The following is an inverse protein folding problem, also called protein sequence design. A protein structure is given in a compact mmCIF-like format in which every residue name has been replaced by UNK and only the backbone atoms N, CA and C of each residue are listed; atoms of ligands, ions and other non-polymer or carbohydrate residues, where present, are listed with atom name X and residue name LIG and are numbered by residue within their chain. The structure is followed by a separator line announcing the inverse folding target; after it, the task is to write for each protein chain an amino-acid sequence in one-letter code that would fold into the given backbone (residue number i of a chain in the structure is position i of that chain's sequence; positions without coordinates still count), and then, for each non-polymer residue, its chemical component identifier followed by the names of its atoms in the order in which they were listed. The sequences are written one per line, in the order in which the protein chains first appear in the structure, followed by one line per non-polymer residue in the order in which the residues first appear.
data_IF_816356064864
#
_entry.id   IF_816356064864
#
_cell.length_a   1.000
_cell.length_b   1.000
_cell.length_c   1.000
_cell.angle_alpha   90.00
_cell.angle_beta   90.00
_cell.angle_gamma   90.00
#
_symmetry.space_group_name_H-M   'P 1'
#
loop_
_entity.id
_entity.type
_entity.pdbx_description
1 polymer ?
#
# COMPACT_ATOMS: atom_id res chain seq x y z
N UNK A 1 -17.55 2.05 -16.28
CA UNK A 1 -16.51 3.24 -16.68
C UNK A 1 -15.36 3.78 -15.47
N UNK A 2 -14.33 4.03 -16.37
CA UNK A 2 -13.27 4.40 -14.68
C UNK A 2 -13.85 6.12 -15.16
N UNK A 3 -14.62 6.71 -13.39
CA UNK A 3 -14.99 8.32 -13.69
C UNK A 3 -14.26 9.09 -12.81
N UNK A 4 -12.93 8.18 -11.83
CA UNK A 4 -12.79 8.70 -10.99
C UNK A 4 -11.20 8.25 -10.92
N UNK A 5 -9.86 9.03 -10.96
CA UNK A 5 -8.33 8.48 -10.89
C UNK A 5 -8.50 9.19 -9.49
N UNK A 6 -7.44 8.26 -8.51
CA UNK A 6 -6.89 9.14 -7.39
C UNK A 6 -5.82 8.45 -7.47
N UNK A 7 -4.27 9.36 -6.77
CA UNK A 7 -3.14 8.80 -6.69
C UNK A 7 -2.49 9.06 -5.16
N UNK A 8 -1.65 9.02 -4.70
CA UNK A 8 -0.53 9.25 -3.85
C UNK A 8 0.47 8.83 -3.56
N UNK A 9 1.32 10.61 -3.45
CA UNK A 9 2.55 10.58 -3.83
C UNK A 9 2.91 10.66 -2.35
N UNK A 10 4.43 9.60 -1.78
CA UNK A 10 4.84 10.17 -0.68
C UNK A 10 3.57 9.96 0.56
N UNK A 11 2.16 9.24 -0.01
CA UNK A 11 0.69 9.47 0.87
C UNK A 11 0.21 10.29 0.99
N UNK A 12 0.95 11.66 0.02
CA UNK A 12 -0.06 12.89 0.06
C UNK A 12 -1.43 12.46 -1.11
N UNK A 13 -2.21 12.79 -1.21
CA UNK A 13 -3.68 12.69 -2.17
C UNK A 13 -3.54 13.10 -3.50
N UNK A 14 -3.49 12.93 -4.58
CA UNK A 14 -3.36 14.05 -5.93
C UNK A 14 -4.57 13.41 -6.56
N UNK A 15 -5.32 14.15 -7.42
CA UNK A 15 -6.66 13.65 -7.95
C UNK A 15 -6.08 14.14 -9.90
N UNK A 16 -6.71 13.10 -10.69
CA UNK A 16 -6.11 13.24 -11.70
C UNK A 16 -7.43 13.80 -12.37
N UNK A 17 -6.95 14.41 -13.69
CA UNK A 17 -8.22 15.04 -14.27
C UNK A 17 -7.91 14.03 -15.57
N UNK A 18 -9.52 14.12 -15.89
CA UNK A 18 -10.05 13.54 -17.21
C UNK A 18 -9.58 13.89 -18.56
N UNK A 19 -8.74 13.54 -19.36
CA UNK A 19 -8.88 14.47 -21.00
C UNK A 19 -9.54 13.51 -21.45
N UNK A 20 -9.52 13.84 -23.17
CA UNK A 20 -10.12 13.34 -24.11
C UNK A 20 -9.27 12.19 -24.58
N UNK A 21 -9.66 11.12 -25.14
CA UNK A 21 -8.40 9.87 -25.67
C UNK A 21 -8.96 8.57 -24.24
N UNK A 22 -9.17 8.94 -22.86
CA UNK A 22 -9.04 8.14 -22.15
C UNK A 22 -7.65 8.41 -21.17
N UNK A 23 -7.32 9.57 -21.41
CA UNK A 23 -6.23 9.90 -20.68
C UNK A 23 -6.31 10.48 -19.52
N UNK A 24 -5.54 10.42 -18.37
CA UNK A 24 -5.59 11.00 -17.57
C UNK A 24 -4.27 11.73 -17.15
N UNK A 25 -4.31 13.05 -16.48
CA UNK A 25 -3.61 13.95 -16.15
C UNK A 25 -3.25 14.46 -14.69
N UNK A 26 -2.23 14.91 -14.16
CA UNK A 26 -2.23 15.42 -12.98
C UNK A 26 -1.30 15.72 -12.73
N UNK A 27 -1.00 17.51 -12.18
CA UNK A 27 0.24 18.08 -12.00
C UNK A 27 1.05 17.61 -10.55
N UNK A 28 1.95 17.12 -10.91
CA UNK A 28 2.73 16.73 -9.46
C UNK A 28 2.93 17.83 -8.47
N UNK A 29 2.62 17.53 -7.58
CA UNK A 29 3.02 18.94 -6.61
C UNK A 29 4.54 19.37 -6.85
N UNK A 30 4.55 21.17 -6.59
CA UNK A 30 5.64 21.32 -6.84
C UNK A 30 6.78 20.41 -5.86
N UNK A 31 7.71 19.77 -6.24
CA UNK A 31 8.56 18.75 -5.57
C UNK A 31 10.01 19.28 -5.73
N UNK A 32 11.23 19.03 -4.87
CA UNK A 32 12.52 18.86 -5.61
C UNK A 32 12.61 17.78 -5.73
N UNK A 33 14.13 17.98 -6.43
CA UNK A 33 14.62 16.19 -7.13
C UNK A 33 14.19 15.39 -6.30
N UNK A 34 14.07 14.08 -6.60
CA UNK A 34 13.85 12.89 -5.76
C UNK A 34 13.38 12.01 -6.50
N UNK A 35 13.06 10.78 -5.75
CA UNK A 35 12.02 9.20 -5.69
C UNK A 35 10.77 9.50 -5.24
N UNK A 36 9.74 9.63 -5.64
CA UNK A 36 8.48 9.40 -5.35
C UNK A 36 7.53 7.52 -5.94
N UNK A 37 7.02 6.92 -4.90
CA UNK A 37 5.86 6.45 -4.70
C UNK A 37 5.09 7.23 -5.32
N UNK A 38 4.09 6.20 -6.41
CA UNK A 38 2.82 6.51 -7.30
C UNK A 38 1.76 5.42 -6.77
N UNK A 39 1.03 5.46 -6.04
CA UNK A 39 0.42 4.70 -6.28
C UNK A 39 -0.95 4.93 -6.84
N UNK A 40 -1.56 4.24 -7.64
CA UNK A 40 -3.19 4.96 -8.93
C UNK A 40 -4.01 4.05 -8.31
N UNK A 41 -5.42 4.83 -7.82
CA UNK A 41 -6.73 3.78 -7.71
C UNK A 41 -7.52 4.07 -8.46
N UNK A 42 -8.28 3.24 -9.82
CA UNK A 42 -9.42 3.80 -10.36
C UNK A 42 -10.71 3.52 -9.71
N UNK A 43 -11.37 3.97 -9.79
CA UNK A 43 -12.89 4.21 -9.73
C UNK A 43 -13.75 4.39 -10.46
N UNK A 44 -14.96 3.55 -10.12
CA UNK A 44 -16.09 3.10 -11.52
C UNK A 44 -17.80 4.20 -10.94
N UNK A 45 -18.29 4.10 -12.06
CA UNK A 45 -19.68 4.77 -11.84
C UNK A 45 -20.24 4.37 -10.40
N UNK A 46 -20.16 3.14 -9.77
CA UNK A 46 -21.17 2.71 -8.82
C UNK A 46 -20.05 3.25 -7.74
N UNK A 47 -18.65 3.80 -7.65
CA UNK A 47 -18.21 3.85 -6.24
C UNK A 47 -16.71 2.51 -6.36
N UNK A 48 -16.68 1.68 -7.27
CA UNK A 48 -16.14 0.38 -6.61
C UNK A 48 -14.64 0.86 -7.70
N UNK A 49 -13.61 0.20 -6.57
CA UNK A 49 -12.05 0.63 -6.32
C UNK A 49 -11.72 -0.47 -7.44
N UNK A 50 -11.03 -0.51 -8.81
CA UNK A 50 -10.89 -2.25 -8.90
C UNK A 50 -9.43 -1.91 -9.65
N UNK A 51 -8.47 -1.11 -9.58
CA UNK A 51 -7.31 -1.16 -10.09
C UNK A 51 -5.88 -0.31 -9.14
N UNK A 52 -5.19 -1.02 -8.18
CA UNK A 52 -4.05 -0.57 -7.29
C UNK A 52 -2.90 -0.69 -8.43
N UNK A 53 -2.17 0.14 -8.77
CA UNK A 53 -0.54 0.08 -9.12
C UNK A 53 0.11 1.20 -8.52
N UNK A 54 1.21 0.13 -8.02
CA UNK A 54 2.50 0.98 -7.20
C UNK A 54 3.43 1.39 -8.56
N UNK A 55 4.00 2.45 -9.01
CA UNK A 55 5.07 3.11 -9.90
C UNK A 55 6.11 3.99 -8.93
N UNK A 56 7.45 4.03 -9.29
CA UNK A 56 8.27 4.72 -8.92
C UNK A 56 8.53 5.86 -9.65
N UNK A 57 8.40 7.19 -9.60
CA UNK A 57 8.33 7.99 -10.36
C UNK A 57 9.64 9.15 -9.71
N UNK A 58 10.81 9.07 -10.49
CA UNK A 58 11.78 9.78 -10.14
C UNK A 58 12.14 10.80 -11.03
N UNK A 59 12.28 12.41 -10.30
CA UNK A 59 12.34 13.67 -10.72
C UNK A 59 13.62 13.97 -10.75
N UNK A 60 14.70 14.49 -11.35
CA UNK A 60 16.08 15.20 -11.14
C UNK A 60 16.10 16.42 -11.73
N UNK A 61 15.59 17.37 -11.35
CA UNK A 61 15.69 18.79 -11.82
C UNK A 61 17.15 19.00 -12.46
N UNK A 62 18.35 18.73 -11.69
CA UNK A 62 19.73 19.15 -12.34
C UNK A 62 19.78 18.53 -13.64
N UNK A 63 19.40 17.55 -14.39
CA UNK A 63 19.72 17.16 -15.01
C UNK A 63 18.66 16.87 -15.84
N UNK A 64 17.92 17.64 -15.87
CA UNK A 64 16.04 18.01 -16.37
C UNK A 64 15.44 16.84 -17.26
N UNK A 65 15.76 15.38 -16.15
CA UNK A 65 15.00 14.23 -16.38
C UNK A 65 13.82 13.75 -15.47
N UNK A 66 13.09 13.01 -15.87
CA UNK A 66 11.89 12.23 -15.45
C UNK A 66 11.67 11.33 -15.85
N UNK A 67 12.02 10.27 -14.51
CA UNK A 67 11.72 8.46 -14.87
C UNK A 67 10.66 7.53 -14.31
N UNK A 68 9.41 7.10 -15.02
CA UNK A 68 9.31 6.29 -14.67
C UNK A 68 9.16 4.60 -14.26
N UNK A 69 8.91 4.26 -13.08
CA UNK A 69 9.12 2.81 -13.52
C UNK A 69 8.16 1.54 -12.43
N UNK A 70 7.89 0.56 -12.64
CA UNK A 70 6.98 -0.04 -12.19
C UNK A 70 7.62 -0.27 -10.70
N UNK A 71 7.10 -0.89 -9.37
CA UNK A 71 7.17 -0.71 -8.20
C UNK A 71 7.73 -1.82 -8.47
N UNK A 72 9.41 -2.24 -7.97
CA UNK A 72 10.21 -3.62 -7.92
C UNK A 72 9.23 -4.72 -7.05
N UNK A 73 8.47 -4.67 -6.06
CA UNK A 73 8.01 -5.78 -5.41
C UNK A 73 6.38 -5.52 -5.70
N UNK A 74 5.98 -6.70 -5.18
CA UNK A 74 4.66 -7.01 -5.17
C UNK A 74 4.30 -7.73 -4.16
N UNK A 75 2.94 -7.43 -2.88
CA UNK A 75 2.61 -7.72 -1.69
C UNK A 75 1.35 -8.71 -2.33
N UNK A 76 0.93 -9.44 -1.61
CA UNK A 76 -0.03 -10.96 -1.41
C UNK A 76 -0.07 -10.80 0.36
N UNK A 77 -1.56 -10.59 0.39
CA UNK A 77 -1.91 -11.10 1.44
C UNK A 77 -2.28 -12.66 1.35
N UNK A 78 -1.71 -13.92 2.16
CA UNK A 78 -1.85 -14.94 2.40
C UNK A 78 -3.46 -15.81 2.75
N UNK A 79 -3.97 -14.65 3.40
CA UNK A 79 -5.16 -15.49 4.00
C UNK A 79 -6.47 -15.04 3.53
N UNK A 80 -6.46 -14.14 2.64
CA UNK A 80 -7.90 -13.99 1.32
C UNK A 80 -8.72 -14.82 1.31
N UNK A 81 -9.65 -15.37 1.83
CA UNK A 81 -10.88 -16.15 1.60
C UNK A 81 -11.61 -14.88 -0.12
N UNK A 82 -11.54 -14.22 0.44
CA UNK A 82 -11.84 -13.38 -0.95
C UNK A 82 -10.71 -12.80 -2.24
N UNK A 83 -11.38 -12.95 -2.96
CA UNK A 83 -10.32 -12.09 -4.46
C UNK A 83 -11.64 -11.35 -5.16
N UNK A 84 -11.40 -10.31 -4.74
CA UNK A 84 -12.09 -9.11 -5.08
C UNK A 84 -11.28 -7.70 -4.68
N UNK A 85 -10.47 -7.10 -5.42
CA UNK A 85 -9.81 -5.71 -5.53
C UNK A 85 -8.95 -6.14 -4.80
N UNK A 86 -8.13 -5.21 -5.92
CA UNK A 86 -6.17 -5.26 -5.62
C UNK A 86 -5.62 -4.56 -3.96
N UNK A 87 -7.11 -4.48 -2.86
CA UNK A 87 -7.01 -3.78 -1.53
C UNK A 87 -6.82 -5.14 -0.76
N UNK A 88 -5.60 -5.08 -0.06
CA UNK A 88 -5.70 -6.23 1.40
C UNK A 88 -6.53 -5.96 2.17
N UNK A 89 -7.46 -6.95 2.37
CA UNK A 89 -7.99 -6.83 3.89
C UNK A 89 -8.43 -8.12 4.32
N UNK A 90 -9.12 -7.91 5.76
CA UNK A 90 -8.69 -8.89 6.84
C UNK A 90 -10.10 -8.99 7.68
N UNK A 91 -10.68 -10.05 7.54
CA UNK A 91 -11.96 -10.11 8.94
C UNK A 91 -11.48 -10.51 9.87
N UNK A 92 -11.87 -9.69 11.19
CA UNK A 92 -11.82 -10.48 12.47
C UNK A 92 -12.95 -10.75 13.07
N UNK A 93 -13.41 -11.40 14.48
CA UNK A 93 -14.09 -11.36 15.33
C UNK A 93 -14.11 -11.24 16.28
N UNK A 94 -14.32 -10.15 16.98
CA UNK A 94 -14.00 -9.15 18.34
C UNK A 94 -13.21 -10.27 19.49
N UNK A 95 -12.37 -9.98 19.91
CA UNK A 95 -11.66 -10.28 20.48
C UNK A 95 -10.76 -11.38 19.51
N UNK A 96 -10.46 -11.78 18.97
CA UNK A 96 -9.88 -12.69 17.70
C UNK A 96 -8.51 -11.84 17.86
N UNK A 97 -7.35 -13.00 18.28
CA UNK A 97 -5.76 -12.75 17.83
C UNK A 97 -5.60 -13.15 16.64
N UNK A 98 -4.91 -13.05 15.42
CA UNK A 98 -5.08 -13.65 14.45
C UNK A 98 -3.31 -12.67 13.57
N UNK A 99 -2.68 -14.01 12.84
CA UNK A 99 -1.77 -13.93 12.12
C UNK A 99 -2.30 -12.85 11.04
N UNK A 100 -1.91 -12.13 10.43
CA UNK A 100 -1.55 -11.34 8.89
C UNK A 100 -0.44 -11.66 8.12
N UNK A 101 -0.42 -12.20 7.16
CA UNK A 101 0.72 -12.98 6.46
C UNK A 101 0.38 -12.50 5.16
N UNK A 102 1.62 -11.64 4.92
CA UNK A 102 2.25 -10.80 3.48
C UNK A 102 3.06 -11.66 2.75
N UNK A 103 3.09 -12.13 1.75
CA UNK A 103 4.30 -12.41 0.97
C UNK A 103 4.43 -11.40 -0.27
N UNK A 104 6.20 -10.73 0.22
CA UNK A 104 6.84 -10.16 -0.65
C UNK A 104 7.29 -11.23 -2.02
N UNK A 105 6.94 -10.00 -3.00
CA UNK A 105 7.59 -10.56 -4.27
C UNK A 105 8.06 -9.76 -5.39
N UNK A 106 9.42 -10.24 -6.12
CA UNK A 106 10.56 -9.51 -6.44
C UNK A 106 9.70 -9.59 -7.93
N UNK A 107 9.52 -8.64 -8.76
CA UNK A 107 8.86 -8.14 -9.99
C UNK A 107 10.12 -8.59 -11.30
N UNK A 108 11.36 -8.47 -10.68
CA UNK A 108 12.23 -8.43 -11.67
C UNK A 108 12.87 -9.66 -11.53
N UNK A 109 12.43 -10.80 -10.65
CA UNK A 109 12.59 -12.49 -10.40
C UNK A 109 14.13 -12.65 -9.91
N UNK A 110 14.68 -11.13 -9.52
CA UNK A 110 15.52 -11.19 -8.37
C UNK A 110 15.90 -11.61 -6.70
N UNK A 111 16.93 -12.01 -6.26
CA UNK A 111 17.41 -12.58 -5.12
C UNK A 111 16.76 -11.38 -4.23
N UNK A 112 16.15 -11.18 -3.18
CA UNK A 112 16.38 -10.25 -1.74
C UNK A 112 16.26 -10.71 -0.17
N UNK A 113 16.52 -10.07 0.21
CA UNK A 113 16.57 -10.45 1.85
C UNK A 113 15.83 -9.26 2.65
N UNK A 114 14.61 -9.72 3.27
CA UNK A 114 14.20 -8.88 4.66
C UNK A 114 14.47 -8.24 5.64
N UNK A 115 15.31 -7.30 6.08
CA UNK A 115 16.16 -7.00 7.04
C UNK A 115 15.59 -6.75 8.40
N UNK A 116 14.43 -6.28 8.61
CA UNK A 116 13.54 -5.63 9.50
C UNK A 116 12.03 -5.25 9.11
N UNK A 117 11.34 -5.90 9.65
CA UNK A 117 10.07 -5.29 9.62
C UNK A 117 9.25 -5.31 10.84
N UNK A 118 8.31 -3.95 11.10
CA UNK A 118 7.55 -3.41 12.20
C UNK A 118 6.21 -3.36 11.70
N UNK A 119 4.92 -3.21 12.83
CA UNK A 119 3.71 -3.04 12.38
C UNK A 119 2.95 -1.99 13.26
N UNK A 120 1.94 -1.15 12.85
CA UNK A 120 1.17 -0.19 13.65
C UNK A 120 -0.31 -0.42 13.62
N UNK A 121 -0.92 -0.55 14.17
CA UNK A 121 -2.43 -1.52 14.14
C UNK A 121 -3.16 0.22 14.59
N UNK A 122 -4.24 1.02 13.62
CA UNK A 122 -5.19 2.55 13.90
C UNK A 122 -6.31 1.94 13.55
N UNK A 123 -7.20 2.34 14.42
CA UNK A 123 -8.32 2.29 14.49
C UNK A 123 -8.82 3.36 13.33
N UNK A 124 -9.54 3.09 12.38
CA UNK A 124 -10.25 4.34 11.14
C UNK A 124 -10.82 5.40 12.38
N UNK A 125 -10.06 6.71 11.77
CA UNK A 125 -10.55 8.02 12.68
C UNK A 125 -9.91 8.39 13.98
N UNK A 126 -9.51 7.56 14.84
CA UNK A 126 -7.93 7.29 15.81
C UNK A 126 -6.66 8.15 15.20
N UNK A 127 -6.19 8.94 16.16
CA UNK A 127 -5.26 9.80 16.14
C UNK A 127 -3.73 9.08 16.52
N UNK A 128 -4.23 8.11 17.59
CA UNK A 128 -2.89 7.48 18.26
C UNK A 128 -3.24 5.50 17.88
N UNK A 129 -2.26 5.21 17.97
CA UNK A 129 -2.40 3.68 17.42
C UNK A 129 -2.36 3.19 18.02
N UNK A 130 -3.75 1.97 17.97
CA UNK A 130 -3.77 1.31 19.49
C UNK A 130 -3.29 0.01 19.30
N UNK A 131 -2.59 -0.27 18.50
CA UNK A 131 -1.10 -1.36 18.90
C UNK A 131 -0.29 -1.44 18.13
N UNK A 132 1.18 -1.53 18.04
CA UNK A 132 2.54 -1.41 17.44
C UNK A 132 3.43 -2.42 17.93
N UNK A 133 3.99 -3.41 17.21
CA UNK A 133 4.82 -4.46 17.30
C UNK A 133 5.80 -4.91 16.28
N UNK A 134 6.79 -5.55 16.39
CA UNK A 134 7.22 -6.47 15.31
C UNK A 134 6.97 -7.29 14.51
N UNK A 135 7.39 -7.80 13.06
CA UNK A 135 6.51 -8.57 12.29
C UNK A 135 7.64 -9.60 12.00
N UNK A 136 7.34 -10.76 12.07
CA UNK A 136 8.22 -12.13 12.14
C UNK A 136 8.24 -12.17 10.76
N UNK A 137 9.70 -12.54 10.44
CA UNK A 137 10.12 -12.78 8.92
C UNK A 137 10.43 -14.25 8.48
N UNK A 138 9.94 -14.75 7.90
CA UNK A 138 9.89 -16.11 7.23
C UNK A 138 9.83 -15.90 5.68
N UNK A 139 11.54 -16.30 5.69
CA UNK A 139 11.87 -15.50 4.18
C UNK A 139 11.51 -14.46 3.40
N UNK A 140 10.40 -15.07 2.81
CA UNK A 140 9.63 -13.50 2.08
C UNK A 140 8.32 -13.37 2.64
N UNK A 141 8.16 -13.65 3.53
CA UNK A 141 7.11 -13.70 4.43
C UNK A 141 6.97 -12.80 5.60
N UNK A 142 6.49 -11.87 6.08
CA UNK A 142 6.28 -10.91 6.37
C UNK A 142 4.91 -11.33 7.10
N UNK A 143 4.91 -12.10 9.07
CA UNK A 143 3.80 -11.89 9.71
C UNK A 143 3.70 -11.33 10.81
N UNK A 144 2.47 -10.83 10.80
CA UNK A 144 2.08 -9.56 11.81
C UNK A 144 0.86 -10.71 12.96
N UNK A 145 1.31 -10.86 14.44
CA UNK A 145 0.36 -11.24 14.81
C UNK A 145 -0.75 -10.06 15.90
N UNK A 146 -1.70 -9.75 15.57
CA UNK A 146 -2.02 -8.41 16.05
C UNK A 146 -3.58 -9.16 16.31
N UNK A 147 -4.13 -8.52 18.01
CA UNK A 147 -5.45 -8.13 18.22
C UNK A 147 -6.00 -7.62 18.72
N UNK A 148 -7.18 -6.62 17.52
CA UNK A 148 -7.98 -5.26 17.45
C UNK A 148 -8.74 -5.57 18.67
N UNK A 149 -8.74 -4.57 19.95
CA UNK A 149 -9.70 -4.48 21.06
C UNK A 149 -10.91 -3.73 20.87
N UNK A 150 -11.07 -3.42 19.48
CA UNK A 150 -12.38 -2.17 19.31
C UNK A 150 -12.97 -3.16 18.03
N UNK A 151 -14.49 -2.56 17.90
CA UNK A 151 -15.10 -3.40 16.32
C UNK A 151 -15.13 -1.75 15.68
N UNK A 152 -15.07 -2.27 14.35
CA UNK A 152 -15.06 -1.06 13.67
C UNK A 152 -13.66 -1.31 12.51
N UNK A 153 -13.32 -0.35 11.86
CA UNK A 153 -12.53 -0.44 11.01
C UNK A 153 -11.29 -0.17 11.42
N UNK A 154 -10.38 -1.06 10.43
CA UNK A 154 -8.59 -0.11 11.08
C UNK A 154 -7.97 -0.68 10.06
N UNK A 155 -6.88 0.54 10.09
CA UNK A 155 -5.49 0.03 9.26
C UNK A 155 -4.67 -0.47 9.77
N UNK A 156 -4.20 -1.83 9.32
CA UNK A 156 -2.43 -2.16 9.88
C UNK A 156 -1.57 -1.84 8.79
N UNK A 157 -0.56 -0.90 9.25
CA UNK A 157 0.60 -0.57 8.57
C UNK A 157 1.48 -1.52 8.62
N UNK A 158 1.90 -1.75 7.74
CA UNK A 158 3.48 -2.88 8.28
C UNK A 158 4.42 -2.18 7.04
N UNK A 159 5.63 -1.59 7.85
CA UNK A 159 6.87 -1.45 7.55
C UNK A 159 8.19 -1.68 7.32
N UNK A 160 8.70 -2.49 6.26
CA UNK A 160 9.45 -3.59 6.03
C UNK A 160 10.92 -3.11 5.47
N UNK A 161 11.84 -3.52 5.70
CA UNK A 161 13.42 -3.21 4.88
C UNK A 161 13.98 -4.04 3.98
N UNK A 162 14.35 -4.02 2.86
CA UNK A 162 15.19 -4.56 1.95
C UNK A 162 16.07 -4.06 1.45
N UNK A 163 17.37 -4.53 1.68
CA UNK A 163 18.58 -3.88 1.53
C UNK A 163 18.46 -2.32 2.54
N UNK A 164 18.56 -1.31 1.29
CA UNK A 164 18.79 -0.01 1.99
C UNK A 164 17.83 0.82 1.94
N UNK A 165 15.99 0.36 1.63
CA UNK A 165 15.19 0.61 0.82
C UNK A 165 13.84 0.62 2.33
N UNK A 166 13.34 1.54 2.47
CA UNK A 166 12.05 1.39 3.66
C UNK A 166 10.27 1.06 2.37
N UNK A 167 9.99 0.22 2.57
CA UNK A 167 8.74 -0.36 2.23
C UNK A 167 7.10 -0.33 3.18
N UNK A 168 6.10 0.28 2.97
CA UNK A 168 5.21 0.37 3.63
C UNK A 168 4.17 0.09 2.79
N UNK A 169 3.38 -1.03 3.47
CA UNK A 169 1.79 -1.54 3.26
C UNK A 169 1.16 -1.43 3.90
N UNK A 170 -0.31 -1.07 3.12
CA UNK A 170 -1.58 -0.96 3.98
C UNK A 170 -2.48 -2.64 4.35
N UNK A 171 -3.12 -3.08 5.15
CA UNK A 171 -3.95 -3.73 5.04
C UNK A 171 -5.37 -3.32 5.82
N UNK A 172 -6.37 -3.25 5.48
CA UNK A 172 -7.48 -2.96 5.98
C UNK A 172 -8.15 -4.51 6.61
N UNK A 173 -8.48 -3.91 8.05
CA UNK A 173 -9.02 -4.91 8.80
C UNK A 173 -10.35 -4.04 9.18
N UNK A 174 -11.61 -5.49 8.95
CA UNK A 174 -12.86 -5.12 9.28
C UNK A 174 -12.92 -6.18 10.81
N UNK A 175 -13.07 -5.41 11.84
CA UNK A 175 -13.67 -6.40 12.94
C UNK A 175 -15.16 -6.23 13.45
N UNK A 176 -16.03 -7.37 13.16
CA UNK A 176 -17.22 -7.83 13.47
C UNK A 176 -17.82 -7.64 14.96
#
# INVERSE_FOLDING_TARGET
MVVKLTGKVNGETIIFERKAGGLWVTAIPRVKSGAYVVELTAVDEAGNETFCTKYILTVDLGALTVKLEPFPYSVQLLQSSFREGMRMTATFDYGESKHIRLLVVSRKKEDFDISSASYVLTKDGANDPEDSGNVMIEDHVLDALITPMQRGRYKLTITYRITNETFVEEVHIAVL
#
